data_IF_204821115582
#
_entry.id   IF_204821115582
#
_cell.length_a   1.000
_cell.length_b   1.000
_cell.length_c   1.000
_cell.angle_alpha   90.00
_cell.angle_beta   90.00
_cell.angle_gamma   90.00
#
_symmetry.space_group_name_H-M   'P 1'
#
loop_
_entity.id
_entity.type
_entity.pdbx_description
1 polymer ?
#
# COMPACT_ATOMS: atom_id res chain seq x y z
N UNK A 1 -29.53 -1.23 43.13
CA UNK A 1 -28.51 -1.13 43.31
C UNK A 1 -28.09 -0.80 41.47
N UNK A 2 -27.85 0.20 41.04
CA UNK A 2 -27.49 -0.02 39.52
C UNK A 2 -26.02 0.27 39.30
N UNK A 3 -25.38 -0.79 38.13
CA UNK A 3 -24.06 -0.84 38.23
C UNK A 3 -23.64 -0.51 37.15
N UNK A 4 -22.74 0.50 36.55
CA UNK A 4 -22.17 1.79 35.17
C UNK A 4 -21.71 0.71 34.31
N UNK A 5 -22.11 0.26 33.33
CA UNK A 5 -20.99 -0.67 32.36
C UNK A 5 -19.99 0.25 31.84
N UNK A 6 -19.26 0.69 32.20
CA UNK A 6 -17.82 1.25 32.07
C UNK A 6 -16.98 0.29 30.69
N UNK A 7 -17.53 1.62 29.55
CA UNK A 7 -17.65 1.10 28.02
C UNK A 7 -16.27 1.76 27.72
N UNK A 8 -15.55 0.95 28.00
CA UNK A 8 -14.15 0.97 27.62
C UNK A 8 -13.47 0.79 25.97
N UNK A 9 -13.80 2.60 25.35
CA UNK A 9 -13.36 2.47 24.06
C UNK A 9 -11.72 2.16 23.97
N UNK A 10 -11.54 0.81 24.23
CA UNK A 10 -10.32 0.29 23.01
C UNK A 10 -9.90 1.20 22.40
N UNK A 11 -9.13 2.79 22.91
CA UNK A 11 -8.45 3.25 21.29
C UNK A 11 -7.21 2.24 21.39
N UNK A 12 -7.08 1.99 20.44
CA UNK A 12 -5.94 0.81 19.59
C UNK A 12 -4.46 1.98 19.76
N UNK A 13 -3.66 1.55 20.35
CA UNK A 13 -2.56 2.80 19.91
C UNK A 13 -2.29 2.47 18.88
N UNK A 14 -1.39 3.59 18.22
CA UNK A 14 -1.15 3.77 16.55
C UNK A 14 -0.10 3.26 16.42
N UNK A 15 -0.05 2.17 15.09
CA UNK A 15 1.09 1.67 14.99
C UNK A 15 2.60 2.60 14.69
N UNK A 16 3.88 1.65 14.80
CA UNK A 16 5.20 2.56 15.21
C UNK A 16 5.34 3.34 13.72
N UNK A 17 4.74 3.25 12.66
CA UNK A 17 4.68 3.63 11.19
C UNK A 17 3.37 4.96 11.71
N UNK A 18 2.28 4.93 11.64
CA UNK A 18 1.79 5.75 12.47
C UNK A 18 2.15 6.48 13.17
N UNK A 19 2.39 6.45 14.43
CA UNK A 19 3.22 7.45 15.13
C UNK A 19 4.16 8.40 14.51
N UNK A 20 5.19 7.31 13.64
CA UNK A 20 6.07 8.33 13.08
C UNK A 20 5.44 9.28 12.19
N UNK A 21 4.28 8.82 11.43
CA UNK A 21 3.58 9.47 9.98
C UNK A 21 3.13 10.60 11.09
N UNK A 22 2.66 10.65 11.63
CA UNK A 22 1.53 11.94 12.88
C UNK A 22 2.83 12.55 13.31
N UNK A 23 4.45 12.16 13.72
CA UNK A 23 5.25 13.01 13.61
C UNK A 23 5.85 13.80 12.56
N UNK A 24 5.95 12.89 11.82
CA UNK A 24 6.53 13.87 10.57
C UNK A 24 5.66 14.28 9.67
N UNK A 25 4.53 14.47 9.59
CA UNK A 25 3.20 15.07 8.75
C UNK A 25 2.25 15.01 9.59
N UNK A 26 1.82 15.81 10.70
CA UNK A 26 0.54 16.03 11.21
C UNK A 26 -0.64 15.60 10.41
N UNK A 27 -1.45 15.87 10.89
CA UNK A 27 -3.15 15.81 10.06
C UNK A 27 -3.44 16.99 10.19
N UNK A 28 -4.01 17.47 9.27
CA UNK A 28 -4.58 19.03 9.21
C UNK A 28 -6.11 18.66 10.75
N UNK A 29 -6.05 20.19 10.81
CA UNK A 29 -6.88 20.17 12.40
C UNK A 29 -8.13 20.44 11.49
N UNK A 30 -8.06 20.71 10.44
CA UNK A 30 -9.55 21.70 9.58
C UNK A 30 -10.14 20.26 9.32
N UNK A 31 -11.07 19.85 9.27
CA UNK A 31 -12.29 18.99 8.55
C UNK A 31 -12.49 19.44 6.92
N UNK A 32 -12.22 18.88 6.14
CA UNK A 32 -12.46 18.89 4.83
C UNK A 32 -13.93 19.42 4.41
N UNK A 33 -14.65 20.56 3.92
CA UNK A 33 -15.72 21.04 3.71
C UNK A 33 -16.49 19.86 1.79
N UNK A 34 -15.67 19.51 1.49
CA UNK A 34 -16.08 18.80 -0.13
C UNK A 34 -14.81 17.53 -0.18
N UNK A 35 -15.28 16.72 -1.03
CA UNK A 35 -14.76 15.90 -1.91
C UNK A 35 -13.46 15.86 -2.55
N UNK A 36 -13.44 17.21 -3.11
CA UNK A 36 -12.20 17.91 -3.62
C UNK A 36 -11.18 18.08 -2.51
N UNK A 37 -11.39 18.86 -1.66
CA UNK A 37 -10.52 19.34 -0.20
C UNK A 37 -10.27 18.14 0.26
N UNK A 38 -11.04 16.97 0.37
CA UNK A 38 -10.63 16.15 1.22
C UNK A 38 -9.52 15.41 0.35
N UNK A 39 -9.57 15.19 -0.87
CA UNK A 39 -8.88 14.56 -1.90
C UNK A 39 -7.19 15.18 -1.91
N UNK A 40 -7.57 16.78 -2.23
CA UNK A 40 -6.41 17.41 -1.92
C UNK A 40 -5.48 17.11 -0.71
N UNK A 41 -6.03 17.00 0.48
CA UNK A 41 -5.75 17.17 1.93
C UNK A 41 -4.82 15.48 2.08
N UNK A 42 -5.52 14.56 1.42
CA UNK A 42 -4.56 13.23 1.02
C UNK A 42 -3.53 13.43 0.17
N UNK A 43 -3.82 14.05 -1.20
CA UNK A 43 -2.19 14.12 -1.79
C UNK A 43 -1.06 14.78 -1.03
N UNK A 44 -1.58 15.97 -0.57
CA UNK A 44 -0.40 17.09 0.67
C UNK A 44 0.45 16.05 1.38
N UNK A 45 -0.81 15.19 1.93
CA UNK A 45 -0.38 14.37 2.74
C UNK A 45 0.78 13.15 2.61
N UNK A 46 0.00 12.70 1.57
CA UNK A 46 1.39 11.34 0.50
C UNK A 46 2.40 12.51 0.33
N UNK A 47 2.37 13.56 -0.13
CA UNK A 47 3.52 14.17 -0.98
C UNK A 47 4.72 14.69 0.55
N UNK A 48 4.17 15.07 1.34
CA UNK A 48 4.54 15.41 2.68
C UNK A 48 5.27 14.43 3.12
N UNK A 49 4.58 13.13 3.47
CA UNK A 49 5.27 11.94 4.01
C UNK A 49 6.28 11.07 3.06
N UNK A 50 6.76 11.22 1.51
CA UNK A 50 7.05 11.21 0.45
C UNK A 50 8.49 12.09 0.91
N UNK A 51 8.67 13.42 1.15
CA UNK A 51 9.40 13.81 1.56
C UNK A 51 10.31 13.15 2.58
N UNK A 52 9.28 13.44 4.04
CA UNK A 52 9.85 12.96 5.25
C UNK A 52 10.56 11.38 4.95
N UNK A 53 10.11 10.77 3.87
CA UNK A 53 10.93 9.08 4.00
C UNK A 53 11.67 9.39 3.04
N UNK A 54 12.00 9.89 2.40
CA UNK A 54 12.82 10.21 1.47
C UNK A 54 14.17 10.84 2.38
N UNK A 55 14.03 11.56 3.11
CA UNK A 55 14.69 12.43 4.15
C UNK A 55 15.45 11.38 4.86
N UNK A 56 14.78 10.19 5.48
CA UNK A 56 14.85 9.40 6.39
C UNK A 56 16.10 8.43 5.68
N UNK A 57 15.08 7.73 4.61
CA UNK A 57 16.71 7.08 3.99
C UNK A 57 17.64 7.56 3.49
N UNK A 58 18.19 8.79 2.98
CA UNK A 58 18.93 9.98 3.12
C UNK A 58 19.83 9.76 4.33
N UNK A 59 19.58 9.21 5.71
CA UNK A 59 20.62 9.40 7.02
C UNK A 59 21.33 7.63 6.56
N UNK A 60 20.49 6.79 5.58
CA UNK A 60 20.99 5.54 5.50
C UNK A 60 21.55 5.29 4.28
N UNK A 61 21.26 5.65 3.58
CA UNK A 61 21.77 5.53 1.76
C UNK A 61 23.00 6.03 1.71
N UNK A 62 22.74 7.82 2.30
CA UNK A 62 24.11 8.66 2.00
C UNK A 62 25.41 8.31 2.65
N UNK A 63 25.79 7.98 3.72
CA UNK A 63 26.56 7.40 4.52
C UNK A 63 27.29 6.07 3.88
N UNK A 64 26.74 5.32 2.89
CA UNK A 64 26.88 3.98 2.29
C UNK A 64 27.76 4.42 1.19
N UNK A 65 27.61 5.71 0.27
CA UNK A 65 28.34 5.98 -0.71
C UNK A 65 29.90 6.23 -0.85
N UNK A 66 30.40 6.58 0.48
CA UNK A 66 31.88 6.66 0.61
C UNK A 66 31.76 5.24 1.62
N UNK A 67 31.33 4.86 2.62
CA UNK A 67 32.16 3.95 3.54
C UNK A 67 31.92 2.34 2.69
N UNK A 68 30.87 2.05 1.79
CA UNK A 68 30.21 0.70 1.05
C UNK A 68 29.72 0.81 -0.13
N UNK A 69 30.63 1.10 -1.13
CA UNK A 69 29.56 1.74 -2.48
C UNK A 69 28.97 0.85 -3.57
N UNK A 70 29.19 -0.75 -2.86
CA UNK A 70 28.32 -1.80 -3.14
C UNK A 70 26.72 -1.68 -2.93
N UNK A 71 26.81 -1.53 -1.59
CA UNK A 71 25.91 -1.47 -0.82
C UNK A 71 25.06 -0.46 -1.02
N UNK A 72 25.48 0.88 -1.55
CA UNK A 72 25.28 2.17 -1.79
C UNK A 72 24.23 1.90 -3.36
N UNK A 73 24.68 1.44 -4.16
CA UNK A 73 24.44 0.56 -5.45
C UNK A 73 23.28 -0.03 -4.95
N UNK A 74 22.98 -1.44 -4.01
CA UNK A 74 22.14 -2.21 -4.29
C UNK A 74 20.76 -1.43 -3.18
N UNK A 75 21.60 -0.23 -2.46
CA UNK A 75 19.95 0.52 -2.30
C UNK A 75 19.44 1.23 -2.83
N UNK A 76 20.29 2.39 -3.82
CA UNK A 76 19.57 2.33 -4.84
C UNK A 76 18.54 2.70 -5.94
N UNK A 77 19.40 0.96 -6.50
CA UNK A 77 18.27 -0.11 -7.11
C UNK A 77 17.28 -0.63 -6.77
N UNK A 78 17.17 -0.93 -5.09
CA UNK A 78 16.24 -1.31 -4.10
C UNK A 78 15.10 -0.61 -3.93
N UNK A 79 15.49 0.92 -3.97
CA UNK A 79 14.31 2.13 -3.52
C UNK A 79 13.89 2.35 -4.77
N UNK A 80 14.55 2.10 -6.21
CA UNK A 80 13.84 1.97 -7.43
C UNK A 80 13.16 1.01 -7.84
N UNK A 81 13.16 -0.08 -7.32
CA UNK A 81 12.15 -1.13 -7.18
C UNK A 81 10.90 -1.14 -6.35
N UNK A 82 11.60 -0.60 -5.28
CA UNK A 82 10.13 -0.47 -3.91
C UNK A 82 9.05 0.70 -4.57
N UNK A 83 9.85 2.06 -5.58
CA UNK A 83 9.17 2.81 -5.87
C UNK A 83 7.98 2.34 -7.13
N UNK A 84 8.58 1.70 -8.14
CA UNK A 84 8.06 0.98 -9.23
C UNK A 84 7.11 0.48 -8.44
N UNK A 85 7.12 -0.57 -7.64
CA UNK A 85 6.02 -1.61 -7.28
C UNK A 85 4.96 -0.61 -6.40
N UNK A 86 5.38 -0.01 -5.35
CA UNK A 86 4.41 0.71 -4.71
C UNK A 86 3.48 1.86 -5.71
N UNK A 87 3.96 2.30 -6.49
CA UNK A 87 3.09 2.99 -7.54
C UNK A 87 1.79 1.85 -8.27
N UNK A 88 2.63 1.12 -8.84
CA UNK A 88 1.48 0.15 -9.37
C UNK A 88 0.79 -0.48 -8.33
N UNK A 89 1.27 -0.81 -7.32
CA UNK A 89 0.00 -1.16 -5.89
C UNK A 89 -0.71 -0.74 -5.71
N UNK A 90 -0.52 0.60 -5.05
CA UNK A 90 -1.36 1.45 -5.01
C UNK A 90 -2.45 1.98 -5.70
N UNK A 91 -2.10 2.03 -7.12
CA UNK A 91 -2.49 2.56 -8.24
C UNK A 91 -3.94 0.93 -8.48
N UNK A 92 -3.46 -0.21 -8.19
CA UNK A 92 -4.40 -1.62 -8.24
C UNK A 92 -5.31 -1.31 -7.04
N UNK A 93 -4.67 -1.10 -6.40
CA UNK A 93 -6.16 -1.05 -4.87
C UNK A 93 -7.08 0.29 -5.36
N UNK A 94 -6.47 1.07 -5.89
CA UNK A 94 -7.43 2.27 -6.48
C UNK A 94 -8.49 1.76 -7.49
N UNK A 95 -7.55 1.23 -8.47
CA UNK A 95 -9.06 0.36 -9.49
C UNK A 95 -9.59 -0.67 -8.99
N UNK A 96 -9.13 -1.69 -8.40
CA UNK A 96 -9.91 -2.59 -7.88
C UNK A 96 -11.46 -1.89 -7.24
N UNK A 97 -11.54 -1.00 -6.48
CA UNK A 97 -12.56 -0.29 -6.11
C UNK A 97 -13.53 0.71 -7.13
N UNK A 98 -13.35 0.58 -8.50
CA UNK A 98 -13.69 0.97 -9.43
C UNK A 98 -14.40 0.13 -10.64
N UNK A 99 -14.13 -1.14 -10.51
CA UNK A 99 -14.32 -2.03 -11.50
C UNK A 99 -15.08 -2.98 -10.65
N UNK A 100 -16.44 -3.30 -11.35
CA UNK A 100 -17.27 -4.19 -10.69
C UNK A 100 -16.89 -5.67 -11.59
N UNK A 101 -16.64 -6.31 -10.93
CA UNK A 101 -15.93 -8.24 -11.63
C UNK A 101 -17.61 -9.00 -11.80
N UNK A 102 -18.50 -8.77 -11.56
CA UNK A 102 -19.85 -9.30 -11.91
C UNK A 102 -20.17 -8.60 -13.47
N UNK A 103 -19.76 -7.87 -13.81
CA UNK A 103 -20.40 -6.97 -15.17
C UNK A 103 -19.54 -6.78 -15.84
N UNK A 104 -18.12 -6.65 -15.21
CA UNK A 104 -17.31 -6.32 -16.29
C UNK A 104 -16.89 -4.61 -15.97
N UNK A 105 -17.71 -3.95 -15.76
CA UNK A 105 -17.95 -2.26 -15.77
C UNK A 105 -16.91 -1.80 -15.19
N UNK A 106 -16.11 -0.39 -15.79
CA UNK A 106 -15.59 0.42 -15.09
C UNK A 106 -16.34 1.80 -14.79
N UNK A 107 -16.48 2.13 -13.64
CA UNK A 107 -16.64 3.34 -13.25
C UNK A 107 -16.16 4.28 -12.63
N UNK A 108 -15.65 5.89 -12.94
CA UNK A 108 -14.56 6.44 -11.80
C UNK A 108 -15.63 7.50 -11.58
N UNK A 109 -15.83 7.20 -10.21
CA UNK A 109 -16.47 8.25 -9.43
C UNK A 109 -15.71 9.79 -8.94
N UNK A 110 -16.66 10.80 -8.10
CA UNK A 110 -15.70 11.79 -7.56
C UNK A 110 -14.92 11.64 -6.93
N UNK A 111 -14.43 10.05 -5.73
CA UNK A 111 -13.43 9.27 -4.97
C UNK A 111 -12.21 9.50 -5.63
N UNK A 112 -12.20 8.81 -6.88
CA UNK A 112 -11.03 8.51 -7.76
C UNK A 112 -9.63 9.26 -7.16
N UNK A 113 -8.77 8.52 -6.55
CA UNK A 113 -7.47 9.15 -6.40
C UNK A 113 -7.66 8.88 -4.61
N UNK A 114 -8.44 8.64 -4.11
CA UNK A 114 -8.91 8.61 -2.35
C UNK A 114 -7.68 7.90 -2.06
N UNK A 115 -8.24 6.24 -2.63
CA UNK A 115 -7.50 5.09 -1.96
C UNK A 115 -5.85 4.46 -2.43
N UNK A 116 -6.06 5.26 -3.34
CA UNK A 116 -4.07 5.62 -3.78
C UNK A 116 -3.72 6.00 -3.16
N UNK A 117 -4.29 6.88 -2.76
CA UNK A 117 -3.60 8.63 -2.13
C UNK A 117 -3.11 8.06 -0.41
N UNK A 118 -4.61 6.85 0.14
CA UNK A 118 -4.00 6.57 1.64
C UNK A 118 -3.01 5.68 1.20
N UNK A 119 -3.21 4.85 0.15
CA UNK A 119 -2.36 3.26 0.44
C UNK A 119 -0.92 4.10 0.31
N UNK A 120 -0.64 5.10 -0.51
CA UNK A 120 0.58 5.69 -0.56
C UNK A 120 0.93 6.55 0.67
N UNK A 121 0.47 6.79 1.07
CA UNK A 121 0.78 7.07 2.94
C UNK A 121 1.40 6.33 3.90
N UNK A 122 0.65 5.17 3.58
CA UNK A 122 0.32 3.79 4.50
C UNK A 122 2.38 3.52 4.25
N UNK A 123 2.17 3.37 2.88
CA UNK A 123 3.73 3.03 1.95
C UNK A 123 4.69 3.79 2.68
N UNK A 124 4.39 5.07 2.45
CA UNK A 124 5.78 6.27 2.60
C UNK A 124 5.73 6.25 4.32
N UNK A 125 4.89 6.11 5.08
CA UNK A 125 5.13 5.93 6.52
C UNK A 125 5.84 5.00 6.87
N UNK A 126 5.37 3.71 6.42
CA UNK A 126 6.15 2.33 6.86
C UNK A 126 7.74 2.44 6.24
N UNK A 127 8.03 2.81 5.00
CA UNK A 127 9.44 2.89 4.58
C UNK A 127 10.26 3.79 5.44
N UNK A 128 9.44 5.08 5.69
CA UNK A 128 10.36 6.22 6.28
C UNK A 128 10.47 5.98 7.92
N UNK A 129 9.37 5.45 8.47
CA UNK A 129 9.79 4.53 10.24
C UNK A 129 10.64 3.97 9.90
N UNK A 130 10.97 2.79 9.14
CA UNK A 130 11.74 1.55 8.40
C UNK A 130 13.20 2.22 8.49
N UNK A 131 13.23 3.74 7.61
CA UNK A 131 14.58 3.97 7.54
C UNK A 131 15.42 4.74 8.73
N UNK A 132 14.19 5.27 9.55
CA UNK A 132 15.04 6.36 10.74
C UNK A 132 14.84 5.28 12.14
N UNK A 133 14.52 4.08 12.15
CA UNK A 133 14.81 3.09 13.28
C UNK A 133 15.81 2.43 12.31
N UNK A 134 16.23 2.38 11.44
CA UNK A 134 17.27 1.86 10.70
C UNK A 134 18.85 2.76 11.07
N UNK A 135 18.71 3.93 10.57
CA UNK A 135 19.87 5.07 10.93
C UNK A 135 19.58 5.21 12.60
N UNK A 136 19.44 5.24 13.29
CA UNK A 136 19.07 4.65 14.84
C UNK A 136 19.57 3.46 14.94
N UNK A 137 19.72 2.58 14.58
CA UNK A 137 20.11 1.51 15.06
C UNK A 137 18.94 0.52 16.01
N UNK A 138 17.48 0.93 15.88
CA UNK A 138 16.68 0.80 16.90
C UNK A 138 16.01 -0.67 15.88
N UNK A 139 17.14 -1.95 16.00
CA UNK A 139 16.40 -3.36 15.55
C UNK A 139 15.37 -3.70 16.33
N UNK A 140 15.22 -3.41 17.69
CA UNK A 140 14.38 -4.16 18.22
C UNK A 140 12.53 -3.18 17.68
N UNK A 141 12.84 -1.87 17.60
CA UNK A 141 10.90 -1.65 16.85
C UNK A 141 11.32 -1.77 15.75
N UNK A 142 12.12 -2.21 14.65
CA UNK A 142 11.55 -2.56 12.97
C UNK A 142 11.16 -4.08 13.75
N UNK A 143 11.51 -5.00 14.39
CA UNK A 143 11.39 -6.29 15.19
C UNK A 143 9.82 -6.09 15.47
N UNK A 144 9.73 -5.36 15.93
CA UNK A 144 8.38 -5.48 16.73
C UNK A 144 7.20 -5.00 15.53
N UNK A 145 7.65 -4.04 14.78
CA UNK A 145 6.70 -3.40 13.90
C UNK A 145 6.30 -4.76 12.73
N UNK A 146 7.02 -5.06 12.44
CA UNK A 146 7.06 -6.43 11.56
C UNK A 146 6.40 -7.44 12.40
N UNK A 147 6.34 -8.06 13.23
CA UNK A 147 5.50 -9.10 14.16
C UNK A 147 3.95 -8.71 14.23
N UNK A 148 3.79 -7.42 13.79
CA UNK A 148 2.25 -6.60 14.05
C UNK A 148 1.81 -6.65 12.73
N UNK A 149 2.89 -7.24 11.82
CA UNK A 149 2.04 -7.50 10.56
C UNK A 149 1.58 -8.31 10.15
N UNK A 150 1.80 -9.00 10.99
CA UNK A 150 2.13 -11.32 10.57
C UNK A 150 0.35 -11.60 10.28
N UNK A 151 -0.51 -11.26 10.73
CA UNK A 151 -1.99 -11.44 10.77
C UNK A 151 -2.83 -10.66 9.56
N UNK A 152 -2.47 -9.16 9.81
CA UNK A 152 -2.89 -8.62 8.58
C UNK A 152 -2.01 -8.96 7.43
N UNK A 153 -1.05 -9.50 7.44
CA UNK A 153 -0.21 -9.49 5.99
C UNK A 153 -0.93 -10.94 5.04
N UNK A 154 -1.66 -12.01 6.37
CA UNK A 154 -2.16 -13.32 5.40
C UNK A 154 -3.50 -12.67 5.37
N UNK A 155 -4.41 -11.80 5.36
CA UNK A 155 -5.45 -11.45 5.17
C UNK A 155 -5.16 -10.94 3.95
N UNK A 156 -4.65 -9.43 3.73
CA UNK A 156 -4.18 -9.04 2.76
C UNK A 156 -3.78 -9.96 1.61
N UNK A 157 -2.94 -10.98 1.42
CA UNK A 157 -2.28 -11.73 0.36
C UNK A 157 -3.99 -12.22 0.13
N UNK A 158 -4.54 -13.01 1.20
CA UNK A 158 -5.96 -13.50 1.07
C UNK A 158 -6.92 -13.46 0.09
N UNK A 159 -7.08 -12.00 0.30
CA UNK A 159 -7.77 -10.55 -0.54
C UNK A 159 -7.21 -10.68 -1.48
N UNK A 160 -5.75 -10.39 -1.34
CA UNK A 160 -5.54 -9.78 -3.50
C UNK A 160 -5.53 -11.00 -3.93
N UNK A 161 -5.37 -12.31 -3.80
CA UNK A 161 -4.81 -13.74 -4.04
C UNK A 161 -6.96 -13.89 -4.79
N UNK A 162 -7.72 -13.65 -3.95
CA UNK A 162 -9.14 -13.77 -4.27
C UNK A 162 -9.38 -12.67 -5.49
N UNK A 163 -9.36 -11.17 -5.06
CA UNK A 163 -9.18 -10.49 -5.74
C UNK A 163 -8.91 -10.72 -7.49
N UNK A 164 -7.86 -10.98 -7.39
CA UNK A 164 -6.67 -11.63 -8.49
C UNK A 164 -7.94 -12.74 -9.64
N UNK A 165 -8.19 -13.45 -8.46
CA UNK A 165 -8.69 -14.62 -9.58
C UNK A 165 -10.10 -14.57 -9.79
N UNK A 166 -10.79 -13.41 -9.33
CA UNK A 166 -12.01 -12.61 -9.78
C UNK A 166 -11.77 -12.49 -11.03
N UNK A 167 -10.73 -11.44 -10.91
CA UNK A 167 -10.70 -10.30 -12.36
C UNK A 167 -10.28 -11.05 -13.39
N UNK A 168 -9.34 -12.22 -13.04
CA UNK A 168 -9.15 -13.02 -14.30
C UNK A 168 -10.39 -13.90 -14.82
N UNK A 169 -11.28 -14.16 -13.87
CA UNK A 169 -12.42 -14.45 -14.32
C UNK A 169 -13.65 -13.24 -14.95
N UNK A 170 -13.31 -12.59 -14.61
CA UNK A 170 -13.92 -11.36 -15.18
C UNK A 170 -13.29 -10.72 -16.83
N UNK A 171 -12.32 -10.57 -16.91
CA UNK A 171 -11.42 -10.61 -18.17
C UNK A 171 -11.68 -11.70 -18.83
N UNK A 172 -11.79 -13.14 -18.69
CA UNK A 172 -11.76 -13.96 -19.49
C UNK A 172 -13.15 -13.87 -20.24
N UNK A 173 -13.99 -13.43 -20.01
CA UNK A 173 -15.53 -12.94 -20.15
C UNK A 173 -16.05 -11.47 -20.98
N UNK A 174 -14.52 -11.00 -21.03
CA UNK A 174 -14.73 -9.48 -21.11
C UNK A 174 -15.20 -9.62 -22.66
N UNK A 175 -16.42 -8.69 -23.32
CA UNK A 175 -15.87 -8.50 -24.84
C UNK A 175 -14.95 -8.35 -25.88
N UNK A 176 -14.68 -8.66 -26.72
CA UNK A 176 -13.65 -8.28 -27.42
C UNK A 176 -13.41 -6.97 -27.86
N UNK A 177 -14.27 -6.60 -28.39
CA UNK A 177 -14.76 -5.03 -28.54
C UNK A 177 -16.02 -4.30 -27.74
N UNK A 178 -16.41 -3.31 -27.34
CA UNK A 178 -16.67 -2.46 -26.87
C UNK A 178 -17.27 -0.93 -26.97
N UNK A 179 -18.79 -0.70 -27.58
CA UNK A 179 -18.57 -0.01 -28.54
C UNK A 179 -18.73 1.96 -27.47
N UNK A 180 -18.27 2.95 -27.93
CA UNK A 180 -17.82 4.06 -27.36
C UNK A 180 -18.97 4.36 -26.71
N UNK A 181 -19.47 5.27 -25.54
CA UNK A 181 -20.28 5.03 -24.71
C UNK A 181 -19.90 6.59 -23.82
N UNK A 182 -20.91 7.91 -23.73
CA UNK A 182 -20.41 8.56 -22.88
C UNK A 182 -21.12 8.32 -21.59
N UNK A 183 -21.57 7.09 -21.23
CA UNK A 183 -21.89 6.70 -20.34
C UNK A 183 -20.80 6.96 -18.95
N UNK A 184 -20.80 6.87 -17.90
CA UNK A 184 -19.98 7.53 -17.05
C UNK A 184 -19.51 5.61 -16.46
N UNK A 185 -20.37 4.77 -16.52
CA UNK A 185 -19.83 3.36 -16.55
C UNK A 185 -19.79 2.99 -17.95
N UNK A 186 -18.83 2.23 -18.36
CA UNK A 186 -18.32 1.59 -19.49
C UNK A 186 -17.91 -0.06 -19.32
N UNK A 187 -18.00 -0.72 -20.53
CA UNK A 187 -17.90 -2.18 -19.91
C UNK A 187 -16.42 -2.18 -20.34
N UNK A 188 -15.65 -2.99 -19.56
CA UNK A 188 -14.27 -3.06 -19.92
C UNK A 188 -13.88 -4.23 -21.62
N UNK A 189 -13.45 -3.94 -22.36
CA UNK A 189 -12.57 -4.73 -23.32
C UNK A 189 -11.79 -5.83 -22.83
N UNK A 190 -11.54 -6.98 -23.74
CA UNK A 190 -9.88 -7.52 -23.48
C UNK A 190 -8.83 -6.95 -23.14
N UNK A 191 -8.94 -6.20 -24.53
CA UNK A 191 -7.21 -5.15 -24.32
C UNK A 191 -7.12 -4.70 -22.99
N UNK A 192 -8.29 -3.82 -22.79
CA UNK A 192 -8.35 -3.10 -21.60
C UNK A 192 -7.99 -3.80 -20.01
N UNK A 193 -8.47 -4.93 -20.05
CA UNK A 193 -8.43 -5.99 -18.64
C UNK A 193 -7.01 -6.29 -18.75
N UNK A 194 -5.66 -6.32 -20.02
CA UNK A 194 -5.01 -6.52 -20.07
C UNK A 194 -3.34 -5.98 -19.14
N UNK A 195 -3.45 -4.37 -19.21
CA UNK A 195 -2.63 -3.81 -18.16
C UNK A 195 -3.03 -3.50 -16.62
N UNK A 196 -4.35 -3.73 -16.51
CA UNK A 196 -5.09 -3.87 -15.16
C UNK A 196 -4.41 -5.42 -14.32
N UNK A 197 -4.59 -6.55 -15.48
CA UNK A 197 -4.31 -8.04 -14.96
C UNK A 197 -2.97 -8.01 -14.60
N UNK A 198 -1.62 -7.27 -15.71
CA UNK A 198 -0.43 -7.24 -15.07
C UNK A 198 0.03 -6.31 -14.27
N UNK A 199 -0.67 -5.47 -13.94
CA UNK A 199 -0.39 -4.63 -12.41
C UNK A 199 -0.63 -5.11 -11.41
N UNK A 200 -1.55 -6.04 -11.27
CA UNK A 200 -2.76 -6.92 -10.14
C UNK A 200 -1.01 -8.04 -9.73
N UNK A 201 -0.52 -8.57 -10.80
CA UNK A 201 0.37 -9.65 -10.80
C UNK A 201 1.70 -8.66 -10.32
N UNK A 202 2.52 -7.74 -10.99
CA UNK A 202 3.34 -6.98 -10.74
C UNK A 202 3.25 -6.43 -8.72
N UNK A 203 1.42 -6.24 -8.58
CA UNK A 203 1.56 -5.97 -6.70
C UNK A 203 1.81 -6.80 -6.00
N UNK A 204 1.17 -8.56 -6.48
CA UNK A 204 1.73 -9.78 -5.82
C UNK A 204 2.64 -10.10 -5.79
N UNK A 205 3.63 -10.13 -7.05
CA UNK A 205 4.70 -11.01 -6.85
C UNK A 205 6.25 -10.02 -6.32
N UNK A 206 5.98 -8.70 -6.78
CA UNK A 206 7.32 -8.21 -6.16
C UNK A 206 7.84 -8.38 -4.95
N UNK A 207 7.04 -8.00 -4.13
CA UNK A 207 7.11 -8.09 -2.65
C UNK A 207 8.09 -9.07 -1.98
N UNK A 208 8.15 -10.15 -2.47
CA UNK A 208 8.95 -11.33 -1.85
C UNK A 208 10.45 -10.86 -3.12
N UNK A 209 10.59 -10.42 -3.75
CA UNK A 209 11.66 -10.03 -4.10
C UNK A 209 12.65 -9.14 -3.89
N UNK A 210 11.49 -7.72 -3.62
CA UNK A 210 11.90 -6.21 -2.78
C UNK A 210 12.77 -6.76 -1.38
N UNK A 211 12.16 -7.69 -0.65
CA UNK A 211 12.10 -8.24 1.13
C UNK A 211 13.24 -9.20 0.67
N UNK A 212 13.44 -9.99 -0.38
CA UNK A 212 15.38 -10.28 -0.38
C UNK A 212 16.08 -9.88 0.11
N UNK A 213 16.13 -8.77 -1.25
CA UNK A 213 16.61 -7.73 -1.64
C UNK A 213 17.39 -6.87 -0.35
N UNK A 214 16.24 -6.28 0.03
CA UNK A 214 16.43 -5.82 1.55
C UNK A 214 16.83 -6.12 2.84
N UNK A 215 16.71 -7.70 3.13
CA UNK A 215 16.98 -8.29 4.06
C UNK A 215 18.41 -8.78 3.64
N UNK A 216 19.01 -9.58 2.53
CA UNK A 216 20.16 -8.83 2.19
C UNK A 216 21.29 -7.81 2.90
N UNK A 217 20.64 -6.59 2.59
CA UNK A 217 21.19 -5.21 3.20
C UNK A 217 21.79 -5.04 4.49
N UNK A 218 20.71 -6.05 5.34
CA UNK A 218 20.81 -5.99 6.67
C UNK A 218 22.24 -6.47 7.26
N UNK A 219 22.66 -5.93 8.40
CA UNK A 219 23.76 -6.18 9.03
C UNK A 219 23.27 -7.99 9.62
N UNK A 220 22.54 -7.81 10.32
CA UNK A 220 22.40 -9.41 11.33
C UNK A 220 20.62 -9.81 10.53
N UNK A 221 20.62 -10.22 9.55
CA UNK A 221 18.95 -10.45 9.05
C UNK A 221 18.41 -11.50 10.32
N UNK A 222 17.23 -11.62 10.56
CA UNK A 222 16.75 -13.02 11.00
C UNK A 222 16.18 -13.92 9.98
N UNK A 223 16.38 -15.34 10.65
CA UNK A 223 15.96 -16.17 9.36
C UNK A 223 14.79 -15.77 8.67
N UNK A 224 13.90 -15.06 9.38
CA UNK A 224 12.12 -14.71 8.36
C UNK A 224 12.33 -13.64 7.97
N UNK A 225 13.19 -12.93 8.09
CA UNK A 225 13.44 -11.08 7.55
C UNK A 225 12.81 -11.01 6.31
N UNK A 226 13.08 -11.93 5.36
CA UNK A 226 12.28 -11.67 3.95
C UNK A 226 10.85 -11.90 4.03
N UNK A 227 10.35 -13.15 4.97
CA UNK A 227 9.00 -13.55 5.19
C UNK A 227 8.22 -12.27 6.28
N UNK A 228 8.58 -11.85 7.08
CA UNK A 228 7.62 -10.41 7.82
C UNK A 228 8.34 -9.32 6.86
N UNK A 229 9.27 -9.01 6.22
CA UNK A 229 9.19 -7.81 5.16
C UNK A 229 8.14 -7.94 3.93
N UNK A 230 8.23 -9.27 3.32
CA UNK A 230 6.60 -9.19 2.16
C UNK A 230 5.66 -8.97 3.26
N UNK A 231 5.36 -9.58 4.25
CA UNK A 231 4.49 -9.82 4.88
C UNK A 231 3.92 -7.86 5.44
N UNK A 232 5.04 -7.30 5.69
CA UNK A 232 4.80 -5.72 5.71
C UNK A 232 4.78 -5.01 4.77
N UNK A 233 5.22 -4.83 3.58
CA UNK A 233 4.38 -4.57 2.68
C UNK A 233 3.35 -4.97 1.95
N UNK A 234 2.94 -6.09 1.87
CA UNK A 234 1.40 -6.70 1.72
C UNK A 234 0.18 -6.01 2.43
N UNK A 235 0.50 -6.27 4.04
CA UNK A 235 -0.52 -5.77 4.53
C UNK A 235 -1.27 -4.51 4.65
N UNK A 236 -0.15 -3.66 3.45
CA UNK A 236 -0.73 -2.30 3.45
C UNK A 236 -1.75 -2.35 2.45
N UNK A 237 -1.97 -3.07 1.67
CA UNK A 237 -2.28 -2.95 0.25
C UNK A 237 -4.19 -3.84 0.58
N UNK A 238 -5.34 -2.87 0.67
CA UNK A 238 -6.41 -3.23 1.12
C UNK A 238 -7.47 -3.85 0.14
N UNK A 239 -7.86 -5.01 -0.27
CA UNK A 239 -8.69 -5.01 -1.19
C UNK A 239 -9.82 -5.51 -0.85
N UNK A 240 -10.13 -5.33 0.48
CA UNK A 240 -11.16 -5.71 1.41
C UNK A 240 -12.58 -5.01 1.16
N UNK A 241 -13.29 -3.96 0.61
CA UNK A 241 -13.46 -3.14 0.29
C UNK A 241 -14.20 -3.36 -1.09
N UNK A 242 -13.12 -3.25 -2.13
CA UNK A 242 -13.38 -3.86 -3.23
C UNK A 242 -14.09 -5.32 -3.49
N UNK A 243 -13.50 -6.25 -2.68
CA UNK A 243 -14.10 -7.60 -2.54
C UNK A 243 -15.64 -7.35 -2.24
N UNK A 244 -15.98 -6.73 -0.95
CA UNK A 244 -17.16 -6.50 -0.62
C UNK A 244 -18.27 -5.80 -1.15
N UNK A 245 -17.67 -4.90 -2.51
CA UNK A 245 -18.79 -3.99 -3.07
C UNK A 245 -19.30 -5.05 -4.27
N UNK A 246 -18.35 -6.38 -4.23
CA UNK A 246 -19.08 -7.33 -5.29
C UNK A 246 -19.71 -8.03 -5.17
N UNK A 247 -20.21 -8.55 -3.49
CA UNK A 247 -21.18 -9.34 -2.80
C UNK A 247 -22.71 -8.75 -2.96
N UNK A 248 -22.70 -7.39 -2.80
CA UNK A 248 -23.54 -6.51 -2.36
C UNK A 248 -24.40 -6.16 -3.72
N UNK A 249 -23.66 -6.30 -4.82
CA UNK A 249 -24.63 -6.29 -5.95
C UNK A 249 -25.70 -6.77 -6.47
N UNK A 250 -26.59 -6.84 -5.84
CA UNK A 250 -27.93 -7.55 -5.96
C UNK A 250 -28.98 -6.57 -6.35
#
# INVERSE_FOLDING_TARGET
MLAPILAIVLAANPSPADAWARKACPLPKQTPDSNVEMKFMEQQRAECLKKAMNKALDKVIVPLKKSKPPAFKEWMSLQADYNRWMADACAAVEEANWVDLASGERSMGTGYGFTESQCLQRQFAWRGFYADAWARKDWNAIQQALQGFSESARKARDTLQSYRSKAQAAAARAPAHVEESDLPMRQLAQDDWKPYLERLERAASAPEAISRRQCALHPSPAPDCAQRLTGSLVSQLDFTDALNNQETGN
#
